data_IF_536758933412
#
_entry.id   IF_536758933412
#
_cell.length_a   1.000
_cell.length_b   1.000
_cell.length_c   1.000
_cell.angle_alpha   90.00
_cell.angle_beta   90.00
_cell.angle_gamma   90.00
#
_symmetry.space_group_name_H-M   'P 1'
#
loop_
_entity.id
_entity.type
_entity.pdbx_description
1 polymer ?
#
# COMPACT_ATOMS: atom_id res chain seq x y z
N UNK A 1 -7.05 -13.31 4.60
CA UNK A 1 -6.92 -13.80 6.20
C UNK A 1 -7.95 -13.51 6.79
N UNK A 2 -9.24 -14.59 6.83
CA UNK A 2 -10.31 -14.14 7.75
C UNK A 2 -9.95 -14.03 9.19
N UNK A 3 -10.88 -12.97 9.26
CA UNK A 3 -10.59 -12.90 10.97
C UNK A 3 -11.87 -13.41 11.89
N UNK A 4 -11.95 -14.22 12.63
CA UNK A 4 -13.04 -15.10 13.21
C UNK A 4 -13.78 -14.31 14.17
N UNK A 5 -14.88 -14.08 14.28
CA UNK A 5 -14.90 -12.81 15.44
C UNK A 5 -16.42 -13.55 16.65
N UNK A 6 -16.09 -14.85 16.76
CA UNK A 6 -16.87 -15.73 17.67
C UNK A 6 -17.06 -15.77 18.93
N UNK A 7 -15.28 -15.22 19.21
CA UNK A 7 -14.98 -15.93 20.88
C UNK A 7 -14.35 -13.96 20.92
N UNK A 8 -15.12 -12.97 21.57
CA UNK A 8 -15.08 -12.02 22.37
C UNK A 8 -14.48 -11.50 23.16
N UNK A 9 -13.43 -11.89 23.12
CA UNK A 9 -12.30 -11.95 24.16
C UNK A 9 -10.79 -10.61 23.98
N UNK A 10 -10.35 -10.79 22.62
CA UNK A 10 -9.37 -10.25 21.41
C UNK A 10 -9.70 -8.92 21.27
N UNK A 11 -10.62 -8.24 21.17
CA UNK A 11 -10.92 -6.89 20.35
C UNK A 11 -10.94 -6.13 21.71
N UNK A 12 -10.74 -6.20 22.95
CA UNK A 12 -10.59 -4.77 24.06
C UNK A 12 -10.39 -3.63 24.10
N UNK A 13 -9.63 -3.55 23.06
CA UNK A 13 -9.27 -1.93 22.49
C UNK A 13 -8.80 -1.73 20.81
N UNK A 14 -8.91 -0.91 20.49
CA UNK A 14 -8.54 -0.35 19.10
C UNK A 14 -6.78 -0.40 19.17
N UNK A 15 -6.62 -1.23 18.12
CA UNK A 15 -5.49 -0.87 17.58
C UNK A 15 -4.66 0.80 17.64
N UNK A 16 -3.57 0.85 18.72
CA UNK A 16 -2.51 2.46 18.73
C UNK A 16 -1.36 2.56 17.56
N UNK A 17 -1.22 1.36 17.08
CA UNK A 17 0.41 1.63 16.51
C UNK A 17 0.86 2.94 15.81
N UNK A 18 -1.36 2.95 14.61
CA UNK A 18 -0.27 3.82 13.66
C UNK A 18 -1.69 5.34 13.94
N UNK A 19 -1.82 5.41 15.68
CA UNK A 19 -2.79 6.10 16.01
C UNK A 19 -2.50 7.69 15.45
N UNK A 20 -1.38 8.05 15.87
CA UNK A 20 -0.70 9.42 15.81
C UNK A 20 -0.79 10.00 13.59
N UNK A 21 -0.34 9.02 12.98
CA UNK A 21 -1.18 9.50 12.07
C UNK A 21 -2.94 8.94 11.81
N UNK A 22 -2.93 8.08 12.20
CA UNK A 22 -5.08 8.12 11.73
C UNK A 22 -5.64 9.77 12.49
N UNK A 23 -5.25 10.18 13.60
CA UNK A 23 -5.66 11.08 14.14
C UNK A 23 -5.28 12.48 13.65
N UNK A 24 -4.32 12.31 12.81
CA UNK A 24 -3.56 13.82 11.64
C UNK A 24 -2.73 15.02 13.11
N UNK A 25 -2.30 14.07 13.99
CA UNK A 25 -0.94 14.41 14.93
C UNK A 25 -1.71 15.05 16.07
N UNK A 26 -1.15 15.82 16.66
CA UNK A 26 -0.84 15.97 18.32
C UNK A 26 -1.85 16.44 18.72
N UNK A 27 -2.48 17.41 18.33
CA UNK A 27 -3.95 17.72 18.96
C UNK A 27 -5.35 16.94 19.11
N UNK A 28 -5.27 16.47 17.80
CA UNK A 28 -6.55 15.70 17.94
C UNK A 28 -6.25 14.24 18.61
N UNK A 29 -5.22 13.85 18.34
CA UNK A 29 -4.58 12.65 19.86
C UNK A 29 -4.70 13.43 21.02
N UNK A 30 -4.01 14.10 21.60
CA UNK A 30 -4.49 14.68 23.16
C UNK A 30 -5.75 14.71 23.27
N UNK A 31 -6.59 15.26 22.67
CA UNK A 31 -8.09 15.64 22.18
C UNK A 31 -8.88 14.05 22.96
N UNK A 32 -8.28 13.03 22.20
CA UNK A 32 -8.92 11.94 22.01
C UNK A 32 -8.71 10.94 23.18
N UNK A 33 -7.53 11.27 23.57
CA UNK A 33 -7.23 10.75 25.18
C UNK A 33 -8.03 11.77 26.33
N UNK A 34 -7.89 12.86 25.86
CA UNK A 34 -8.44 13.00 26.83
C UNK A 34 -9.92 12.60 27.06
N UNK A 35 -10.68 12.59 26.12
CA UNK A 35 -12.01 12.12 26.14
C UNK A 35 -12.48 10.52 25.86
N UNK A 36 -11.43 9.44 26.24
CA UNK A 36 -11.22 8.42 25.90
C UNK A 36 -12.18 7.51 25.27
N UNK A 37 -12.81 7.57 24.22
CA UNK A 37 -13.90 8.12 23.53
C UNK A 37 -14.36 6.53 22.89
N UNK A 38 -14.01 5.94 23.60
CA UNK A 38 -14.46 4.54 23.83
C UNK A 38 -15.27 3.55 24.30
N UNK A 39 -16.06 2.77 23.93
CA UNK A 39 -17.05 2.18 25.05
C UNK A 39 -16.41 1.25 26.10
N UNK A 40 -15.36 0.58 25.41
CA UNK A 40 -14.61 -0.03 25.79
C UNK A 40 -13.93 0.38 26.89
N UNK A 41 -13.27 1.49 26.88
CA UNK A 41 -12.47 2.21 28.02
C UNK A 41 -12.75 2.94 28.76
N UNK A 42 -14.15 3.83 28.77
CA UNK A 42 -14.71 4.48 29.59
C UNK A 42 -14.72 3.78 31.04
N UNK A 43 -15.21 2.42 31.17
CA UNK A 43 -15.67 1.71 32.55
C UNK A 43 -14.06 1.39 32.78
N UNK A 44 -13.08 1.46 32.52
CA UNK A 44 -11.52 1.92 32.69
C UNK A 44 -11.24 2.71 34.11
N UNK A 45 -11.15 3.99 33.22
CA UNK A 45 -10.75 5.27 33.41
C UNK A 45 -11.61 5.92 34.22
N UNK A 46 -13.42 5.10 34.64
CA UNK A 46 -14.32 6.32 35.43
C UNK A 46 -13.26 6.88 36.36
N UNK A 47 -12.85 5.86 37.73
CA UNK A 47 -12.11 6.54 38.47
C UNK A 47 -11.09 7.10 39.00
N UNK A 48 -10.27 6.96 37.72
CA UNK A 48 -9.28 7.86 37.21
C UNK A 48 -9.21 8.28 35.97
N UNK A 49 -9.38 9.45 36.04
CA UNK A 49 -8.98 9.91 34.51
C UNK A 49 -7.55 10.51 34.28
N UNK A 50 -7.29 10.10 32.92
CA UNK A 50 -5.97 10.61 32.74
C UNK A 50 -5.04 12.21 32.71
N UNK A 51 -4.18 12.58 34.01
CA UNK A 51 -3.68 13.51 33.69
C UNK A 51 -3.09 14.48 32.95
N UNK A 52 -3.27 15.67 32.85
CA UNK A 52 -2.44 16.15 31.37
C UNK A 52 -1.16 16.00 31.54
N UNK A 53 -0.42 16.00 32.14
CA UNK A 53 1.34 15.26 31.85
C UNK A 53 0.97 13.79 31.27
N UNK A 54 -0.07 13.13 31.78
CA UNK A 54 0.28 11.56 31.30
C UNK A 54 -0.23 11.96 29.78
N UNK A 55 -1.08 12.57 29.60
CA UNK A 55 -1.65 12.89 28.01
C UNK A 55 -0.13 13.40 27.39
N UNK A 56 0.30 14.09 28.00
CA UNK A 56 1.67 14.83 26.87
C UNK A 56 2.68 13.66 26.32
N UNK A 57 3.09 13.10 27.98
CA UNK A 57 4.17 12.00 27.72
C UNK A 57 3.57 10.92 26.36
N UNK A 58 2.30 10.81 26.68
CA UNK A 58 1.99 9.31 25.61
C UNK A 58 1.90 10.15 23.91
N UNK A 59 1.46 11.61 24.10
CA UNK A 59 1.04 11.74 22.41
C UNK A 59 2.64 12.36 22.42
N UNK A 60 3.91 12.33 22.88
CA UNK A 60 5.37 12.68 22.39
C UNK A 60 6.07 11.31 22.16
N UNK A 61 5.15 9.91 22.81
CA UNK A 61 5.58 8.60 22.30
C UNK A 61 5.02 8.39 21.16
N UNK A 62 3.47 8.38 20.99
CA UNK A 62 2.85 7.73 19.84
C UNK A 62 3.76 8.77 18.26
N UNK A 63 3.94 10.07 18.75
CA UNK A 63 4.40 11.29 17.83
C UNK A 63 6.24 10.38 17.55
N UNK A 64 7.04 10.15 18.50
CA UNK A 64 8.02 9.47 17.81
C UNK A 64 7.90 8.25 17.57
N UNK A 65 6.97 7.33 17.77
CA UNK A 65 6.73 5.59 17.03
C UNK A 65 5.98 5.96 15.89
N UNK A 66 5.19 6.90 15.57
CA UNK A 66 4.91 7.12 13.93
C UNK A 66 6.60 7.55 13.29
N UNK A 67 7.42 8.56 12.96
CA UNK A 67 8.22 8.08 12.99
C UNK A 67 9.51 6.86 13.02
N UNK A 68 9.49 5.98 13.70
CA UNK A 68 9.89 4.82 13.18
C UNK A 68 8.84 3.32 12.87
N UNK A 69 7.56 4.10 12.34
CA UNK A 69 6.34 2.88 11.93
C UNK A 69 7.28 2.40 10.28
N UNK A 70 7.26 1.49 10.53
CA UNK A 70 7.94 0.72 9.09
C UNK A 70 6.92 1.22 7.76
N UNK A 71 8.02 1.90 7.16
CA UNK A 71 7.67 2.75 5.90
C UNK A 71 6.02 2.21 5.16
N UNK A 72 5.18 2.94 5.18
CA UNK A 72 4.07 2.96 4.56
C UNK A 72 3.99 2.30 3.23
N UNK A 73 3.23 1.15 3.65
CA UNK A 73 2.71 -0.31 2.59
C UNK A 73 2.45 0.31 0.93
N UNK A 74 1.83 1.36 1.32
CA UNK A 74 0.82 2.04 -0.04
C UNK A 74 1.87 2.24 -0.59
N UNK A 75 2.67 3.58 -0.49
CA UNK A 75 3.28 3.99 -1.29
C UNK A 75 4.45 2.65 -2.48
N UNK A 76 4.96 1.79 -1.13
CA UNK A 76 5.96 0.69 -1.78
C UNK A 76 4.99 -0.11 -2.79
N UNK A 77 3.46 -0.60 -2.23
CA UNK A 77 2.88 -1.19 -3.22
C UNK A 77 2.54 -0.78 -4.68
N UNK A 78 2.21 0.91 -4.43
CA UNK A 78 1.69 1.11 -5.65
C UNK A 78 3.08 1.95 -6.80
N UNK A 79 4.48 1.90 -6.37
CA UNK A 79 5.18 1.50 -6.91
C UNK A 79 6.05 0.15 -7.05
N UNK A 80 5.83 -0.55 -6.54
CA UNK A 80 6.24 -2.24 -7.08
C UNK A 80 5.01 -2.51 -8.07
N UNK A 81 3.87 -2.07 -8.06
CA UNK A 81 2.74 -2.29 -9.18
C UNK A 81 2.95 -1.49 -10.58
N UNK A 82 3.80 -0.20 -10.43
CA UNK A 82 3.77 0.79 -11.43
C UNK A 82 5.21 0.15 -12.28
N UNK A 83 6.36 -0.21 -11.48
CA UNK A 83 7.48 -1.19 -11.81
C UNK A 83 7.12 -2.46 -12.78
N UNK A 84 6.24 -3.11 -11.85
CA UNK A 84 5.60 -4.40 -12.27
C UNK A 84 5.03 -4.23 -14.24
N UNK A 85 3.88 -3.04 -14.04
CA UNK A 85 3.38 -2.83 -15.22
C UNK A 85 4.28 -2.51 -16.09
N UNK A 86 5.67 -1.71 -15.80
CA UNK A 86 6.47 -1.03 -16.86
C UNK A 86 6.81 -2.33 -17.64
N UNK A 87 7.76 -3.25 -16.48
CA UNK A 87 8.35 -4.12 -17.17
C UNK A 87 7.63 -5.21 -17.64
N UNK A 88 6.41 -5.55 -17.57
CA UNK A 88 5.58 -6.33 -18.34
C UNK A 88 5.80 -5.71 -19.51
N UNK A 89 4.75 -4.79 -19.76
CA UNK A 89 5.14 -4.14 -21.17
C UNK A 89 5.75 -4.45 -22.18
N UNK A 90 7.37 -3.48 -21.16
CA UNK A 90 8.41 -3.49 -22.00
C UNK A 90 8.56 -5.13 -22.76
N UNK A 91 8.77 -6.06 -22.07
CA UNK A 91 8.54 -7.38 -22.35
C UNK A 91 8.07 -7.68 -23.38
N UNK A 92 6.71 -7.44 -23.94
CA UNK A 92 5.41 -7.48 -24.78
C UNK A 92 6.08 -6.97 -25.77
N UNK A 93 6.25 -5.46 -25.51
CA UNK A 93 6.51 -5.04 -27.12
C UNK A 93 8.31 -5.42 -27.26
N UNK A 94 8.76 -6.12 -26.71
CA UNK A 94 10.56 -6.29 -26.86
C UNK A 94 9.97 -7.80 -27.75
N UNK A 95 9.24 -8.97 -27.06
CA UNK A 95 8.56 -9.82 -27.66
C UNK A 95 7.77 -9.42 -29.68
N UNK A 96 7.09 -8.58 -29.52
CA UNK A 96 6.32 -8.67 -30.45
C UNK A 96 7.62 -7.83 -31.37
N UNK A 97 8.14 -6.77 -31.61
CA UNK A 97 9.23 -6.39 -31.77
C UNK A 97 10.35 -7.75 -32.74
N UNK A 98 10.98 -8.26 -31.88
CA UNK A 98 11.25 -9.72 -32.34
C UNK A 98 10.61 -10.39 -33.04
N UNK A 99 9.41 -10.72 -32.84
CA UNK A 99 8.53 -11.80 -34.07
C UNK A 99 8.35 -11.42 -35.00
N UNK A 100 8.09 -9.75 -35.51
CA UNK A 100 7.98 -9.23 -36.68
C UNK A 100 9.62 -9.75 -37.47
N UNK A 101 10.57 -8.90 -36.34
CA UNK A 101 11.50 -8.96 -37.09
C UNK A 101 11.68 -10.84 -38.00
N UNK A 102 12.06 -11.34 -37.06
CA UNK A 102 11.80 -12.81 -37.28
C UNK A 102 11.13 -13.10 -38.08
N UNK A 103 9.34 -12.99 -38.61
CA UNK A 103 9.06 -13.07 -39.99
C UNK A 103 8.77 -12.59 -41.04
N UNK A 104 9.61 -11.19 -40.64
CA UNK A 104 9.79 -10.25 -42.07
C UNK A 104 11.14 -11.09 -42.69
N UNK A 105 11.89 -11.78 -42.39
CA UNK A 105 13.11 -11.86 -42.54
C UNK A 105 12.69 -13.67 -43.47
N UNK A 106 12.12 -14.05 -43.17
CA UNK A 106 11.18 -15.30 -43.87
C UNK A 106 10.32 -15.02 -45.13
N UNK A 107 9.23 -13.42 -44.97
CA UNK A 107 8.83 -13.23 -46.16
C UNK A 107 9.27 -12.93 -47.11
N UNK A 108 10.98 -12.10 -46.96
CA UNK A 108 11.61 -11.54 -47.95
C UNK A 108 11.86 -12.88 -49.04
N UNK A 109 12.83 -13.74 -49.05
CA UNK A 109 12.82 -14.15 -49.94
C UNK A 109 11.90 -15.00 -50.61
N UNK A 110 10.85 -15.05 -50.22
CA UNK A 110 9.51 -15.17 -51.01
C UNK A 110 9.13 -14.35 -52.28
N UNK A 111 9.43 -13.42 -51.77
CA UNK A 111 8.99 -12.19 -52.89
C UNK A 111 9.67 -12.30 -53.82
N UNK A 112 11.29 -11.84 -53.06
CA UNK A 112 12.76 -12.27 -54.26
C UNK A 112 12.35 -13.27 -55.41
N UNK A 113 11.66 -14.37 -55.24
CA UNK A 113 11.22 -15.32 -55.89
C UNK A 113 10.51 -15.00 -56.88
N UNK A 114 9.52 -14.35 -57.28
CA UNK A 114 8.61 -14.14 -58.22
C UNK A 114 9.53 -13.49 -59.11
N UNK A 115 9.50 -14.18 -60.32
CA UNK A 115 10.31 -13.51 -61.68
C UNK A 115 8.68 -13.06 -62.23
N UNK A 116 9.33 -11.53 -62.63
CA UNK A 116 7.96 -10.71 -63.38
C UNK A 116 8.06 -11.49 -64.96
N UNK A 117 6.68 -12.06 -64.78
CA UNK A 117 6.73 -12.88 -66.48
C UNK A 117 5.18 -11.71 -66.61
N UNK A 118 5.43 -10.80 -66.95
CA UNK A 118 4.23 -9.91 -68.11
C UNK A 118 5.26 -10.02 -69.14
N UNK A 119 4.69 -11.20 -69.99
CA UNK A 119 4.97 -10.91 -71.60
C UNK A 119 3.75 -10.27 -72.07
N UNK A 120 3.83 -9.06 -72.99
CA UNK A 120 2.97 -8.73 -73.81
C UNK A 120 1.59 -8.99 -74.17
#
# INVERSE_FOLDING_TARGET
>A
MHDTPALGGGQLGPDLTNIYERLKGRKSLSAWLMRLGTETMLPIFKDRLMAANEINALAAYFEASAGESPAEPAVNRVAFLLMGLAGAAALVFGFDAIWKRRFQSVRRPLVDTTPVRGHR
#
